data_IF_264446861943
#
_entry.id   IF_264446861943
#
_cell.length_a   1.000
_cell.length_b   1.000
_cell.length_c   1.000
_cell.angle_alpha   90.00
_cell.angle_beta   90.00
_cell.angle_gamma   90.00
#
_symmetry.space_group_name_H-M   'P 1'
#
loop_
_entity.id
_entity.type
_entity.pdbx_description
1 polymer ?
#
# COMPACT_ATOMS: atom_id res chain seq x y z
N UNK A 1 11.54 -5.55 -19.02
CA UNK A 1 12.09 -7.44 -18.54
C UNK A 1 12.11 -7.30 -16.85
N UNK A 2 12.14 -8.60 -16.38
CA UNK A 2 11.71 -8.79 -15.01
C UNK A 2 13.04 -9.30 -14.40
N UNK A 3 14.21 -9.50 -15.03
CA UNK A 3 15.60 -9.51 -14.63
C UNK A 3 15.73 -8.69 -12.76
N UNK A 4 15.61 -7.31 -12.75
CA UNK A 4 15.67 -6.68 -11.58
C UNK A 4 14.85 -7.19 -10.65
N UNK A 5 13.50 -7.71 -10.81
CA UNK A 5 12.26 -7.98 -9.68
C UNK A 5 13.08 -9.30 -9.32
N UNK A 6 13.69 -10.10 -10.11
CA UNK A 6 14.11 -11.39 -9.91
C UNK A 6 15.53 -11.49 -8.96
N UNK A 7 15.89 -10.86 -9.23
CA UNK A 7 17.28 -10.59 -8.67
C UNK A 7 17.11 -9.76 -7.01
N UNK A 8 16.28 -9.24 -7.10
CA UNK A 8 15.57 -8.30 -6.07
C UNK A 8 15.36 -9.79 -5.17
N UNK A 9 14.20 -10.36 -5.60
CA UNK A 9 13.47 -11.52 -5.27
C UNK A 9 14.56 -12.46 -4.24
N UNK A 10 15.61 -12.94 -4.95
CA UNK A 10 16.78 -13.80 -4.90
C UNK A 10 17.55 -13.50 -3.66
N UNK A 11 17.78 -11.89 -3.57
CA UNK A 11 18.61 -11.18 -2.48
C UNK A 11 17.22 -11.76 -1.25
N UNK A 12 16.28 -11.19 -1.15
CA UNK A 12 15.06 -11.21 -0.29
C UNK A 12 15.39 -12.83 -0.06
N UNK A 13 15.29 -13.85 -0.65
CA UNK A 13 15.31 -15.12 -0.23
C UNK A 13 16.11 -15.48 0.35
N UNK A 14 18.20 -14.72 0.05
CA UNK A 14 19.15 -14.72 0.78
C UNK A 14 18.56 -14.17 2.48
N UNK A 15 18.38 -13.07 2.50
CA UNK A 15 18.65 -12.18 3.01
C UNK A 15 17.20 -12.61 4.90
N UNK A 16 16.15 -13.46 3.96
CA UNK A 16 14.71 -13.94 4.54
C UNK A 16 14.29 -12.99 4.79
N UNK A 17 14.07 -11.64 4.14
CA UNK A 17 13.37 -10.71 4.26
C UNK A 17 12.38 -10.25 3.03
N UNK A 18 11.05 -10.16 3.22
CA UNK A 18 10.26 -9.35 1.97
C UNK A 18 10.97 -8.21 1.18
N UNK A 19 10.88 -8.15 -0.12
CA UNK A 19 10.74 -7.57 -1.02
C UNK A 19 9.74 -6.02 -1.24
N UNK A 20 10.22 -4.83 -1.32
CA UNK A 20 9.29 -4.07 -1.95
C UNK A 20 9.63 -3.86 -3.23
N UNK A 21 8.63 -3.60 -4.21
CA UNK A 21 8.56 -3.48 -5.66
C UNK A 21 7.67 -2.08 -5.79
N UNK A 22 8.68 -1.40 -5.94
CA UNK A 22 8.08 0.25 -6.19
C UNK A 22 8.21 -0.11 -7.85
N UNK A 23 7.08 -0.08 -8.13
CA UNK A 23 6.73 -0.91 -9.79
C UNK A 23 6.03 0.55 -10.65
N UNK A 24 6.56 1.01 -11.41
CA UNK A 24 6.60 2.51 -12.14
C UNK A 24 6.31 2.08 -13.68
N UNK A 25 6.50 3.63 -14.50
CA UNK A 25 6.16 3.53 -15.64
C UNK A 25 7.09 2.37 -16.37
N UNK A 26 6.60 1.34 -17.40
CA UNK A 26 7.58 0.88 -17.79
C UNK A 26 6.84 1.04 -19.59
N UNK A 27 8.38 0.73 -20.45
CA UNK A 27 7.89 1.28 -21.82
C UNK A 27 8.99 -0.62 -22.50
N UNK A 28 8.50 -1.05 -22.93
CA UNK A 28 6.59 -1.35 -22.77
C UNK A 28 6.39 -1.65 -21.61
N UNK A 29 5.02 -1.35 -21.55
CA UNK A 29 4.36 -1.77 -20.02
C UNK A 29 4.48 -3.09 -19.56
N UNK A 30 5.22 -3.43 -18.06
CA UNK A 30 4.86 -4.42 -17.77
C UNK A 30 3.29 -5.28 -17.15
N UNK A 31 2.79 -6.41 -16.83
CA UNK A 31 1.93 -6.62 -16.32
C UNK A 31 2.13 -6.95 -15.12
N UNK A 32 0.93 -6.41 -13.85
CA UNK A 32 1.00 -6.23 -12.59
C UNK A 32 0.69 -7.80 -12.27
N UNK A 33 -0.20 -8.38 -12.97
CA UNK A 33 -0.93 -9.26 -12.75
C UNK A 33 0.36 -10.60 -13.15
N UNK A 34 1.06 -10.54 -13.79
CA UNK A 34 2.28 -11.42 -13.80
C UNK A 34 3.80 -11.06 -12.96
N UNK A 35 3.61 -9.92 -12.69
CA UNK A 35 4.24 -9.53 -11.19
C UNK A 35 3.89 -10.57 -10.42
N UNK A 36 2.46 -10.26 -9.54
CA UNK A 36 2.14 -10.99 -8.63
C UNK A 36 1.93 -12.25 -8.81
N UNK A 37 1.53 -13.15 -10.05
CA UNK A 37 1.48 -14.61 -10.24
C UNK A 37 2.87 -15.40 -10.00
N UNK A 38 3.81 -14.35 -10.79
CA UNK A 38 5.27 -15.46 -10.98
C UNK A 38 6.09 -14.93 -10.63
N UNK A 39 6.44 -13.75 -10.18
CA UNK A 39 8.11 -13.10 -9.86
C UNK A 39 7.77 -12.98 -8.13
N UNK A 40 6.86 -12.57 -7.54
CA UNK A 40 6.53 -12.19 -6.11
C UNK A 40 6.41 -13.34 -5.64
N UNK A 41 6.74 -13.17 -3.93
CA UNK A 41 6.36 -14.36 -2.95
C UNK A 41 5.42 -13.56 -1.91
N UNK A 42 5.32 -14.81 -1.45
CA UNK A 42 4.00 -14.49 -0.22
C UNK A 42 4.92 -13.85 0.69
N UNK A 43 4.49 -12.53 1.16
CA UNK A 43 4.94 -11.54 1.99
C UNK A 43 5.94 -10.65 1.51
N UNK A 44 5.94 -10.23 -0.01
CA UNK A 44 6.86 -9.68 -1.04
C UNK A 44 5.30 -8.63 -0.81
N UNK A 45 5.92 -7.09 -0.83
CA UNK A 45 5.45 -6.08 -0.83
C UNK A 45 5.23 -5.29 -2.07
N UNK A 46 4.04 -4.79 -2.69
CA UNK A 46 4.01 -4.39 -3.73
C UNK A 46 3.35 -2.43 -3.33
N UNK A 47 4.25 -1.82 -3.25
CA UNK A 47 3.72 -0.50 -2.94
C UNK A 47 3.06 1.18 -4.18
N UNK A 48 2.92 2.08 -3.75
CA UNK A 48 1.79 2.60 -4.52
C UNK A 48 0.43 2.27 -5.35
N UNK A 49 0.21 1.12 -4.35
CA UNK A 49 -1.65 0.38 -4.41
C UNK A 49 -1.89 1.16 -5.61
N UNK A 50 -2.10 2.39 -5.53
CA UNK A 50 -3.71 3.22 -5.55
C UNK A 50 -2.72 4.02 -6.88
N UNK A 51 -1.76 3.89 -7.26
CA UNK A 51 -1.39 5.11 -8.65
C UNK A 51 -2.65 4.79 -9.70
N UNK A 52 -2.07 5.90 -10.47
CA UNK A 52 -3.25 5.71 -11.48
C UNK A 52 -2.13 7.11 -12.54
N UNK A 53 -0.87 6.47 -13.29
CA UNK A 53 -0.05 7.62 -13.70
C UNK A 53 -0.67 7.95 -15.33
N UNK A 54 -0.13 9.05 -15.82
CA UNK A 54 -0.90 9.53 -17.43
C UNK A 54 -0.17 8.31 -18.17
N UNK A 55 -0.69 8.57 -19.44
CA UNK A 55 -0.48 7.43 -20.86
C UNK A 55 -0.68 6.41 -20.47
N UNK A 56 -1.41 5.85 -19.02
CA UNK A 56 -1.41 3.96 -19.01
C UNK A 56 -0.25 3.40 -19.19
N UNK A 57 1.13 3.72 -18.47
CA UNK A 57 2.75 3.33 -18.32
C UNK A 57 2.84 2.34 -17.42
N UNK A 58 1.38 2.43 -16.71
CA UNK A 58 1.35 1.70 -15.22
C UNK A 58 -0.03 0.50 -15.31
N UNK A 59 0.25 -0.52 -15.22
CA UNK A 59 -1.20 -1.11 -15.41
C UNK A 59 -1.84 -0.75 -13.64
N UNK A 60 -3.15 -0.46 -13.68
CA UNK A 60 -3.97 -0.24 -12.42
C UNK A 60 -4.67 -1.58 -11.69
N UNK A 61 -4.74 -1.18 -10.05
CA UNK A 61 -5.79 -2.49 -9.68
C UNK A 61 -6.99 -2.31 -9.89
N UNK A 62 -7.73 -1.30 -10.07
CA UNK A 62 -8.87 -1.20 -10.55
C UNK A 62 -8.98 -0.67 -12.06
N UNK A 63 -9.93 -1.26 -12.83
CA UNK A 63 -9.94 -1.42 -14.26
C UNK A 63 -11.03 0.24 -14.04
N UNK A 64 -10.54 0.99 -14.67
CA UNK A 64 -11.09 2.41 -14.95
C UNK A 64 -12.20 2.78 -16.08
N UNK A 65 -12.47 1.69 -16.45
CA UNK A 65 -13.83 1.50 -17.42
C UNK A 65 -14.88 1.27 -16.85
N UNK A 66 -15.09 0.33 -15.58
CA UNK A 66 -16.07 -0.51 -15.43
C UNK A 66 -15.58 0.34 -13.70
N UNK A 67 -14.91 0.85 -12.89
CA UNK A 67 -14.71 0.78 -11.82
C UNK A 67 -14.65 -0.04 -10.54
N UNK A 68 -14.00 -1.72 -11.38
CA UNK A 68 -14.50 -2.67 -10.49
C UNK A 68 -12.55 -3.48 -10.27
N UNK A 69 -12.41 -3.76 -8.85
CA UNK A 69 -10.93 -4.19 -8.71
C UNK A 69 -10.90 -5.52 -9.78
N UNK A 70 -9.76 -5.47 -10.48
CA UNK A 70 -9.43 -6.63 -11.25
C UNK A 70 -9.78 -7.72 -10.53
N UNK A 71 -10.20 -8.91 -11.00
CA UNK A 71 -9.96 -10.25 -10.30
C UNK A 71 -8.30 -10.75 -10.04
N UNK A 72 -7.59 -10.83 -10.76
CA UNK A 72 -6.12 -11.13 -9.86
C UNK A 72 -5.85 -10.20 -9.18
N UNK A 73 -6.34 -9.73 -8.76
CA UNK A 73 -5.61 -8.66 -7.82
C UNK A 73 -6.20 -9.25 -6.46
N UNK A 74 -7.47 -9.98 -6.09
CA UNK A 74 -8.30 -10.37 -4.86
C UNK A 74 -7.18 -12.17 -4.99
N UNK A 75 -6.67 -12.27 -6.32
CA UNK A 75 -6.07 -13.56 -6.36
C UNK A 75 -4.93 -13.46 -5.74
N UNK A 76 -4.33 -12.30 -5.97
CA UNK A 76 -2.56 -11.77 -5.48
C UNK A 76 -2.15 -11.51 -4.13
N UNK A 77 -3.90 -11.11 -3.22
CA UNK A 77 -4.26 -10.78 -2.13
C UNK A 77 -4.15 -12.31 -1.05
N UNK A 78 -5.15 -13.10 -1.85
CA UNK A 78 -5.28 -14.32 -1.22
C UNK A 78 -3.72 -15.85 -0.99
N UNK A 79 -2.96 -14.97 -2.38
CA UNK A 79 -1.57 -15.51 -2.26
C UNK A 79 -0.87 -15.16 -1.10
N UNK A 80 -1.48 -13.93 -0.69
CA UNK A 80 -0.37 -13.21 0.26
C UNK A 80 0.76 -12.07 -0.28
N UNK A 81 0.25 -11.76 -1.46
CA UNK A 81 1.32 -10.31 -1.39
C UNK A 81 0.61 -8.73 -0.46
N UNK A 82 1.17 -8.22 -0.26
CA UNK A 82 1.05 -7.24 0.73
C UNK A 82 0.69 -6.15 -0.21
N UNK A 83 -0.08 -5.34 -0.07
CA UNK A 83 -0.63 -4.12 -0.75
C UNK A 83 -0.38 -3.14 -0.10
N UNK A 84 0.66 -1.95 -0.27
CA UNK A 84 0.96 -0.99 0.11
C UNK A 84 0.69 0.40 -0.13
N UNK A 85 0.06 1.35 0.86
CA UNK A 85 -0.36 2.36 0.27
C UNK A 85 0.90 3.25 -0.75
N UNK A 86 1.73 3.53 0.01
CA UNK A 86 2.73 4.51 -0.54
C UNK A 86 1.90 5.77 -1.23
N UNK A 87 1.80 6.76 -0.31
CA UNK A 87 0.96 7.42 -0.78
C UNK A 87 1.73 8.91 -1.77
N UNK A 88 2.72 9.32 -1.19
CA UNK A 88 3.68 10.50 -1.83
C UNK A 88 2.86 11.27 -2.04
N UNK A 89 3.42 12.48 -3.74
CA UNK A 89 2.91 13.11 -4.33
C UNK A 89 1.97 12.73 -5.54
N UNK A 90 2.50 12.28 -6.14
CA UNK A 90 1.37 11.41 -7.57
C UNK A 90 1.10 10.39 -7.87
N UNK A 91 1.70 9.10 -6.51
CA UNK A 91 1.18 7.92 -6.55
C UNK A 91 0.14 7.39 -6.34
N UNK A 92 -0.72 8.37 -5.61
CA UNK A 92 -1.91 8.04 -4.84
C UNK A 92 -3.04 9.07 -5.94
N UNK A 93 -4.27 7.98 -6.20
CA UNK A 93 -5.09 8.72 -6.98
C UNK A 93 -6.61 8.12 -6.37
N UNK A 94 -7.08 9.07 -6.13
CA UNK A 94 -8.88 8.58 -5.74
C UNK A 94 -9.45 7.85 -6.42
N UNK A 95 -9.56 7.74 -7.98
CA UNK A 95 -10.21 7.08 -9.04
C UNK A 95 -9.35 5.05 -8.30
N UNK A 96 -8.83 4.97 -7.80
CA UNK A 96 -8.20 3.98 -7.59
C UNK A 96 -9.15 3.34 -6.63
N UNK A 97 -8.57 4.34 -5.32
CA UNK A 97 -8.70 4.34 -4.06
C UNK A 97 -10.01 3.76 -3.52
N UNK A 98 -11.31 4.61 -3.78
CA UNK A 98 -12.62 4.62 -3.77
C UNK A 98 -12.93 3.45 -4.14
N UNK A 99 -13.27 3.26 -5.26
CA UNK A 99 -13.93 1.83 -5.27
C UNK A 99 -13.09 0.45 -4.99
N UNK A 100 -12.05 0.57 -4.71
CA UNK A 100 -11.04 -0.42 -3.64
C UNK A 100 -11.59 -0.67 -2.46
N UNK A 101 -11.97 0.80 -2.50
CA UNK A 101 -12.26 0.31 -0.52
C UNK A 101 -13.74 0.10 -0.59
N UNK A 102 -14.63 0.83 -1.73
CA UNK A 102 -15.73 0.40 -1.11
C UNK A 102 -16.06 -1.21 -1.69
N UNK A 103 -15.15 -1.60 -2.65
CA UNK A 103 -15.53 -3.31 -2.99
C UNK A 103 -14.73 -4.06 -1.50
N UNK A 104 -14.26 -3.65 -0.89
CA UNK A 104 -13.72 -4.45 0.58
C UNK A 104 -12.21 -4.52 0.34
N UNK A 105 -11.54 -4.16 -0.53
CA UNK A 105 -10.19 -4.39 -1.28
C UNK A 105 -9.39 -3.34 -0.49
N UNK A 106 -8.95 -3.62 1.36
CA UNK A 106 -8.42 -3.06 1.83
C UNK A 106 -7.12 -2.92 1.69
N UNK A 107 -6.15 -1.71 1.97
CA UNK A 107 -4.71 -2.05 1.84
C UNK A 107 -4.46 -2.88 3.11
N UNK A 108 -3.04 -3.57 3.18
CA UNK A 108 -2.15 -4.24 3.96
C UNK A 108 -1.52 -3.52 5.06
N UNK A 109 -1.29 -2.29 4.72
CA UNK A 109 -0.30 -1.20 5.13
C UNK A 109 -0.52 -0.04 4.46
N UNK A 110 -0.70 1.04 5.47
CA UNK A 110 -0.92 2.73 4.97
C UNK A 110 0.37 3.41 5.29
N UNK A 111 1.59 3.67 4.34
CA UNK A 111 2.31 4.55 4.22
C UNK A 111 2.26 5.67 3.66
N UNK A 112 3.41 6.28 3.80
CA UNK A 112 3.30 8.02 3.88
C UNK A 112 3.82 8.12 2.29
N UNK A 113 5.30 7.61 1.75
CA UNK A 113 5.84 7.77 1.16
C UNK A 113 6.76 9.07 1.21
N UNK A 114 7.09 9.86 2.36
CA UNK A 114 7.83 10.56 2.87
C UNK A 114 8.91 11.20 2.17
N UNK A 115 9.02 12.24 1.32
CA UNK A 115 9.78 12.85 0.88
C UNK A 115 9.58 14.21 0.85
N UNK A 116 10.93 14.99 0.51
CA UNK A 116 10.93 16.39 0.19
C UNK A 116 9.99 17.42 -0.59
N UNK A 117 9.15 16.65 -1.57
CA UNK A 117 8.41 17.26 -2.82
C UNK A 117 6.80 16.45 -2.27
N UNK A 118 6.74 15.45 -1.73
CA UNK A 118 5.59 14.80 -0.84
C UNK A 118 4.78 15.91 0.80
N UNK A 119 5.77 15.79 1.27
CA UNK A 119 5.57 16.55 2.53
C UNK A 119 4.38 17.75 2.48
N UNK A 120 5.09 18.69 1.63
CA UNK A 120 4.46 20.17 1.02
C UNK A 120 3.11 20.20 0.24
N UNK A 121 2.68 19.03 -0.03
CA UNK A 121 1.43 18.50 -1.04
C UNK A 121 0.66 17.90 -0.21
N UNK A 122 -0.37 17.43 -0.48
CA UNK A 122 -1.32 16.48 0.01
C UNK A 122 -0.92 15.21 0.65
N UNK A 123 0.07 14.71 0.79
CA UNK A 123 0.17 13.71 2.21
C UNK A 123 0.74 14.23 3.02
N UNK A 124 1.15 15.14 3.08
CA UNK A 124 1.72 15.89 4.46
C UNK A 124 2.25 15.27 5.78
N UNK A 125 1.91 14.56 6.32
CA UNK A 125 2.30 13.38 7.08
C UNK A 125 1.03 12.24 7.19
N UNK A 126 1.32 10.79 7.99
CA UNK A 126 0.82 9.96 8.39
C UNK A 126 -0.53 10.35 8.65
N UNK A 127 -0.98 11.10 9.71
CA UNK A 127 -2.47 11.33 9.83
C UNK A 127 -3.27 11.71 9.01
N UNK A 128 -2.51 12.76 7.62
CA UNK A 128 -3.40 13.11 6.73
C UNK A 128 -3.66 11.85 6.04
N UNK A 129 -2.84 11.55 6.04
CA UNK A 129 -3.25 10.09 5.02
C UNK A 129 -4.45 8.95 5.65
N UNK A 130 -4.17 9.05 6.86
CA UNK A 130 -5.28 8.08 7.43
C UNK A 130 -6.06 8.68 7.49
N UNK A 131 -6.48 10.04 7.96
CA UNK A 131 -7.62 10.80 7.57
C UNK A 131 -8.45 10.68 6.46
N UNK A 132 -7.83 10.56 5.29
CA UNK A 132 -8.05 10.51 4.02
C UNK A 132 -9.10 8.99 3.70
N UNK A 133 -8.05 7.70 4.78
CA UNK A 133 -9.01 6.58 4.27
C UNK A 133 -10.04 6.35 5.50
N UNK A 134 -10.01 6.93 6.61
CA UNK A 134 -11.21 7.15 6.99
C UNK A 134 -12.64 7.76 6.39
N UNK A 135 -12.60 9.00 5.60
CA UNK A 135 -13.22 9.65 4.52
C UNK A 135 -13.32 9.27 3.97
N UNK A 136 -12.94 8.23 3.24
CA UNK A 136 -13.52 7.21 2.16
C UNK A 136 -13.88 5.32 2.57
N UNK A 137 -13.77 6.05 3.63
CA UNK A 137 -15.05 4.60 4.50
C UNK A 137 -14.29 3.66 5.07
N UNK A 138 -13.06 3.98 5.15
CA UNK A 138 -12.66 2.38 5.56
C UNK A 138 -12.65 2.59 7.01
N UNK A 139 -12.86 1.66 7.70
CA UNK A 139 -13.30 1.31 9.55
C UNK A 139 -11.97 2.20 10.23
N UNK A 140 -11.81 2.95 10.91
CA UNK A 140 -11.18 3.33 11.98
C UNK A 140 -10.07 2.03 12.53
N UNK A 141 -10.56 0.82 13.39
CA UNK A 141 -9.43 -0.29 13.89
C UNK A 141 -9.40 -0.87 12.43
N UNK A 142 -9.21 -0.76 11.20
CA UNK A 142 -8.50 -1.15 9.93
C UNK A 142 -7.49 -0.25 9.61
N UNK A 143 -8.19 1.29 9.95
CA UNK A 143 -6.72 2.10 9.70
C UNK A 143 -5.93 2.18 10.31
N UNK A 144 -6.34 1.96 11.97
CA UNK A 144 -5.36 1.65 12.86
C UNK A 144 -4.29 0.54 12.59
N UNK A 145 -4.76 -0.65 12.62
CA UNK A 145 -4.08 -2.13 11.87
C UNK A 145 -3.26 -1.66 10.90
N UNK A 146 -3.73 -1.09 9.86
CA UNK A 146 -2.93 -0.82 8.30
C UNK A 146 -1.73 0.30 8.58
N UNK A 147 -1.71 0.75 9.83
CA UNK A 147 -0.83 2.14 9.90
C UNK A 147 0.41 1.35 11.12
N UNK A 148 -0.06 0.20 11.68
CA UNK A 148 0.58 0.53 13.14
C UNK A 148 0.87 -1.57 13.14
N UNK A 149 0.39 -2.19 13.79
CA UNK A 149 0.86 -3.55 13.73
C UNK A 149 0.74 -4.42 12.52
N UNK A 150 0.01 -3.85 11.21
CA UNK A 150 0.51 -4.50 10.15
C UNK A 150 1.69 -4.67 9.65
N UNK A 151 2.31 -3.12 9.21
CA UNK A 151 3.46 -2.96 8.94
C UNK A 151 4.26 -3.87 9.62
N UNK A 152 4.60 -3.68 10.95
CA UNK A 152 5.50 -4.14 11.99
C UNK A 152 5.53 -5.63 11.69
N UNK A 153 4.39 -6.77 11.17
CA UNK A 153 4.49 -7.86 10.84
C UNK A 153 5.11 -7.72 9.49
N UNK A 154 4.76 -6.93 8.69
CA UNK A 154 5.27 -7.02 7.34
C UNK A 154 6.73 -7.10 7.00
N UNK A 155 7.38 -6.10 7.97
CA UNK A 155 8.85 -5.98 8.28
C UNK A 155 9.44 -7.32 9.39
N UNK A 156 9.17 -8.06 9.71
CA UNK A 156 9.44 -8.66 10.81
C UNK A 156 9.82 -8.39 12.14
N UNK A 157 9.11 -7.04 12.51
CA UNK A 157 9.07 -6.37 14.16
C UNK A 157 8.01 -6.31 14.77
N UNK A 158 7.54 -7.77 14.87
CA UNK A 158 6.61 -7.87 15.94
C UNK A 158 6.46 -7.53 17.37
N UNK A 159 7.43 -7.13 17.63
CA UNK A 159 7.50 -6.62 18.71
C UNK A 159 7.17 -5.13 19.00
N UNK A 160 6.81 -4.46 17.53
CA UNK A 160 6.47 -3.30 17.50
C UNK A 160 5.02 -3.03 16.78
N UNK A 161 4.11 -2.07 17.27
CA UNK A 161 2.97 -1.55 16.68
C UNK A 161 1.74 -2.14 17.63
N UNK A 162 2.23 -2.28 18.48
CA UNK A 162 1.07 -2.81 19.77
C UNK A 162 1.54 -2.65 20.88
N UNK A 163 0.15 -2.40 21.96
CA UNK A 163 0.13 -1.70 22.97
C UNK A 163 0.29 -2.97 23.81
N UNK A 164 0.92 -4.39 24.06
CA UNK A 164 1.21 -5.62 25.05
C UNK A 164 1.76 -4.96 25.96
N UNK A 165 1.18 -5.27 26.97
CA UNK A 165 1.98 -5.27 28.76
C UNK A 165 3.21 -5.37 28.42
N UNK A 166 4.21 -4.79 28.64
CA UNK A 166 5.62 -5.20 28.54
C UNK A 166 6.40 -4.75 27.42
N UNK A 167 5.58 -4.45 26.47
CA UNK A 167 5.87 -4.17 24.91
C UNK A 167 6.64 -3.11 25.30
N UNK A 168 7.31 -2.45 23.70
CA UNK A 168 7.69 -0.98 23.78
C UNK A 168 6.81 0.00 23.21
N UNK A 169 7.25 1.37 24.51
CA UNK A 169 6.25 2.19 25.01
C UNK A 169 6.23 3.62 23.66
N UNK A 170 6.39 3.18 22.26
CA UNK A 170 5.69 4.06 21.42
C UNK A 170 4.71 3.92 21.36
N UNK A 171 3.91 5.04 21.92
CA UNK A 171 2.77 5.45 22.00
C UNK A 171 1.83 6.47 21.42
N UNK A 172 1.38 7.07 20.32
CA UNK A 172 0.13 7.66 19.96
C UNK A 172 -1.10 8.08 20.27
N UNK A 173 -1.25 9.02 21.12
CA UNK A 173 -2.25 9.81 21.52
C UNK A 173 -3.54 10.36 20.36
N UNK A 174 -4.65 10.08 20.02
CA UNK A 174 -4.79 10.55 18.72
C UNK A 174 -5.98 11.20 19.32
N UNK A 175 -6.75 12.13 18.41
CA UNK A 175 -8.33 12.73 18.79
C UNK A 175 -8.95 12.84 17.47
N UNK A 176 -10.23 11.81 17.90
CA UNK A 176 -11.00 11.84 16.08
C UNK A 176 -11.98 12.89 16.90
N UNK A 177 -12.13 13.94 15.42
CA UNK A 177 -12.54 14.92 15.26
C UNK A 177 -14.13 14.52 13.26
N UNK A 178 -14.84 15.37 13.97
CA UNK A 178 -15.89 15.35 12.82
C UNK A 178 -16.43 16.27 12.56
N UNK A 179 -16.42 17.25 11.30
CA UNK A 179 -16.69 18.33 10.61
C UNK A 179 -16.26 18.34 9.26
N UNK A 180 -15.71 19.80 8.42
CA UNK A 180 -15.38 20.17 7.23
C UNK A 180 -14.57 20.57 7.95
N UNK A 181 -13.19 19.80 7.44
CA UNK A 181 -11.72 19.94 7.27
C UNK A 181 -11.76 20.39 5.67
N UNK A 182 -11.63 21.22 4.80
CA UNK A 182 -10.75 22.32 3.78
C UNK A 182 -9.43 21.90 3.48
#
# INVERSE_FOLDING_TARGET
EWAPVDLAVEAGNLAKMPVIVDFGGNNPPLSIEELFMKHLRKGDIYTHTYTLLEGNVRETVVDTATNKVKSFIWDAKKRGIIFDVGYGGASFNFTQAIPSLKAGFFPNTISTDLHTGSMNASMKDQLSVMSKFLLMGMPLPEVIRASTWAPAQVIQHEELGNLSVGGIADIAILNLREGDFG
#
